data_IF_106661334470
#
_entry.id   IF_106661334470
#
_cell.length_a   1.000
_cell.length_b   1.000
_cell.length_c   1.000
_cell.angle_alpha   90.00
_cell.angle_beta   90.00
_cell.angle_gamma   90.00
#
_symmetry.space_group_name_H-M   'P 1'
#
loop_
_entity.id
_entity.type
_entity.pdbx_description
1 polymer ?
#
# COMPACT_ATOMS: atom_id res chain seq x y z
N UNK A 1 -4.65 9.48 56.88
CA UNK A 1 -4.13 10.19 56.25
C UNK A 1 -3.73 9.71 54.80
N UNK A 2 -4.29 9.63 53.65
CA UNK A 2 -3.79 8.96 52.17
C UNK A 2 -2.95 9.64 51.39
N UNK A 3 -1.55 9.28 51.16
CA UNK A 3 -0.70 9.95 50.58
C UNK A 3 -1.00 9.78 49.04
N UNK A 4 -1.69 10.79 48.34
CA UNK A 4 -2.27 11.23 47.08
C UNK A 4 -0.65 11.26 46.23
N UNK A 5 0.14 10.36 45.39
CA UNK A 5 0.77 10.64 44.42
C UNK A 5 0.24 11.41 43.04
N UNK A 6 0.83 12.39 42.44
CA UNK A 6 0.80 13.11 42.22
C UNK A 6 0.22 13.29 40.34
N UNK A 7 0.11 12.00 40.11
CA UNK A 7 -0.26 11.81 38.27
C UNK A 7 -0.93 10.59 38.58
N UNK A 8 -2.43 11.43 38.00
CA UNK A 8 -3.32 10.68 37.36
C UNK A 8 -3.51 9.67 36.22
N UNK A 9 -1.98 8.73 36.14
CA UNK A 9 -2.05 7.55 35.29
C UNK A 9 -2.49 6.21 36.34
N UNK A 10 -3.76 5.65 35.92
CA UNK A 10 -4.23 4.63 36.04
C UNK A 10 -2.81 3.72 36.40
N UNK A 11 -2.68 3.02 37.20
CA UNK A 11 -1.23 2.06 36.82
C UNK A 11 -2.38 0.75 35.97
N UNK A 12 -1.45 0.48 35.42
CA UNK A 12 -1.85 -0.31 33.86
C UNK A 12 -1.96 -1.51 35.00
N UNK A 13 -2.87 -2.58 34.49
CA UNK A 13 -3.07 -3.95 35.11
C UNK A 13 -1.93 -4.72 34.73
N UNK A 14 -0.98 -4.43 33.28
CA UNK A 14 0.25 -4.57 33.23
C UNK A 14 1.13 -4.77 34.03
N UNK A 15 1.10 -4.01 34.67
CA UNK A 15 2.09 -4.06 35.84
C UNK A 15 1.76 -5.08 37.00
N UNK A 16 0.28 -5.07 37.28
CA UNK A 16 -0.03 -6.20 38.29
C UNK A 16 1.11 -7.76 37.55
N UNK A 17 0.76 -7.72 35.92
CA UNK A 17 0.82 -8.70 35.29
C UNK A 17 2.29 -9.17 35.46
N UNK A 18 3.25 -8.46 35.67
CA UNK A 18 4.54 -8.46 35.44
C UNK A 18 5.40 -8.47 37.01
N UNK A 19 4.47 -8.35 37.99
CA UNK A 19 4.87 -9.26 39.14
C UNK A 19 4.07 -10.28 39.31
N UNK A 20 3.50 -10.99 37.91
CA UNK A 20 2.87 -12.34 38.74
C UNK A 20 4.33 -13.13 37.80
N UNK A 21 4.72 -12.91 36.79
CA UNK A 21 5.65 -13.52 35.98
C UNK A 21 7.12 -13.33 36.19
N UNK A 22 7.33 -12.76 37.35
CA UNK A 22 8.77 -12.91 37.66
C UNK A 22 9.90 -13.46 37.33
N UNK A 23 10.72 -13.24 36.56
CA UNK A 23 12.08 -14.49 36.00
C UNK A 23 12.55 -15.40 37.03
N UNK A 24 12.82 -14.95 38.60
CA UNK A 24 13.24 -15.12 40.03
C UNK A 24 11.76 -16.18 40.57
N UNK A 25 10.54 -16.25 39.87
CA UNK A 25 9.39 -17.35 40.78
C UNK A 25 10.07 -19.02 40.39
N UNK A 26 10.37 -19.11 41.39
CA UNK A 26 11.08 -20.67 41.66
C UNK A 26 9.95 -22.01 40.77
N UNK A 27 8.64 -21.60 40.90
CA UNK A 27 7.71 -22.72 40.56
C UNK A 27 7.66 -22.26 39.09
N UNK A 28 8.06 -22.98 38.41
CA UNK A 28 8.29 -22.99 36.90
C UNK A 28 7.40 -24.10 36.15
N UNK A 29 5.89 -23.50 36.29
CA UNK A 29 4.68 -24.68 36.11
C UNK A 29 4.72 -24.16 34.64
N UNK A 30 4.87 -23.15 34.07
CA UNK A 30 4.09 -22.00 33.18
C UNK A 30 2.68 -21.90 32.93
N UNK A 31 2.09 -22.04 34.35
CA UNK A 31 0.87 -22.38 33.87
C UNK A 31 0.53 -21.68 35.74
N UNK A 32 -0.62 -20.74 35.50
CA UNK A 32 -1.23 -19.87 36.96
C UNK A 32 -2.50 -20.24 37.21
N UNK A 33 -3.22 -20.87 38.85
CA UNK A 33 -4.26 -21.27 38.57
C UNK A 33 -5.33 -20.01 38.79
N UNK A 34 -6.49 -20.03 38.34
CA UNK A 34 -7.70 -19.23 37.71
C UNK A 34 -7.89 -18.41 39.25
N UNK A 35 -7.98 -19.13 39.80
CA UNK A 35 -8.55 -19.15 41.35
C UNK A 35 -7.43 -18.23 42.59
N UNK A 36 -6.23 -18.55 42.14
CA UNK A 36 -4.97 -17.36 42.55
C UNK A 36 -4.66 -16.53 41.92
N UNK A 37 -4.91 -16.10 40.70
CA UNK A 37 -5.04 -14.97 39.79
C UNK A 37 -6.57 -14.20 39.73
N UNK A 38 -7.58 -14.77 40.11
CA UNK A 38 -8.46 -13.67 40.91
C UNK A 38 -8.05 -13.22 42.11
N UNK A 39 -7.85 -14.37 42.94
CA UNK A 39 -7.29 -13.25 44.73
C UNK A 39 -6.11 -12.14 44.42
N UNK A 40 -4.63 -12.63 43.54
CA UNK A 40 -4.02 -11.58 43.17
C UNK A 40 -4.66 -10.25 42.99
N UNK A 41 -5.49 -10.29 42.14
CA UNK A 41 -6.46 -9.18 40.94
C UNK A 41 -6.91 -8.44 42.30
N UNK A 42 -7.88 -9.12 42.56
CA UNK A 42 -8.82 -8.55 43.80
C UNK A 42 -7.59 -8.21 45.12
N UNK A 43 -6.72 -8.39 45.44
CA UNK A 43 -5.91 -7.90 46.04
C UNK A 43 -4.96 -6.77 45.91
N UNK A 44 -5.03 -6.25 44.54
CA UNK A 44 -4.04 -5.16 43.74
C UNK A 44 -5.26 -4.21 43.75
N UNK A 45 -4.42 -2.91 43.66
CA UNK A 45 -5.25 -1.38 44.16
C UNK A 45 -5.60 -1.06 42.24
N UNK A 46 -5.32 -2.09 41.09
CA UNK A 46 -6.13 -1.66 39.68
C UNK A 46 -7.76 -2.33 39.92
N UNK A 47 -7.86 -3.06 41.10
CA UNK A 47 -9.24 -4.03 41.09
C UNK A 47 -10.46 -2.78 41.65
N UNK A 48 -9.88 -2.17 42.54
CA UNK A 48 -10.35 -1.00 43.42
C UNK A 48 -12.07 -0.70 42.97
N UNK A 49 -12.04 -0.68 41.77
CA UNK A 49 -13.49 -0.44 40.96
C UNK A 49 -13.99 -1.15 40.19
N UNK A 50 -13.44 -2.46 40.15
CA UNK A 50 -13.99 -3.61 39.00
C UNK A 50 -14.63 -4.50 39.49
N UNK A 51 -15.84 -4.94 39.69
CA UNK A 51 -17.16 -6.09 39.92
C UNK A 51 -16.34 -7.22 39.81
N UNK A 52 -16.57 -7.58 40.91
CA UNK A 52 -16.15 -9.41 40.63
C UNK A 52 -16.58 -10.35 39.91
N UNK A 53 -17.41 -9.93 39.55
CA UNK A 53 -18.56 -10.71 38.31
C UNK A 53 -17.85 -10.25 36.96
N UNK A 54 -17.06 -9.85 36.49
CA UNK A 54 -16.25 -9.06 35.79
C UNK A 54 -15.02 -9.70 35.55
N UNK A 55 -14.29 -10.26 36.66
CA UNK A 55 -13.18 -10.39 36.96
C UNK A 55 -13.20 -12.05 36.19
N UNK A 56 -14.28 -12.55 36.85
CA UNK A 56 -15.51 -14.24 36.65
C UNK A 56 -15.16 -14.34 35.57
N UNK A 57 -16.06 -13.39 34.78
CA UNK A 57 -15.90 -13.59 33.28
C UNK A 57 -14.95 -13.48 32.50
N UNK A 58 -13.87 -12.30 32.79
CA UNK A 58 -12.98 -12.62 31.72
C UNK A 58 -12.02 -13.29 32.30
N UNK A 59 -11.85 -14.36 33.47
CA UNK A 59 -11.18 -15.22 33.46
C UNK A 59 -11.54 -16.25 33.11
N UNK A 60 -12.77 -16.63 33.11
CA UNK A 60 -13.01 -17.56 32.03
C UNK A 60 -13.38 -17.59 30.67
N UNK A 61 -13.26 -16.14 30.38
CA UNK A 61 -13.11 -15.74 28.45
C UNK A 61 -11.42 -16.26 28.02
N UNK A 62 -10.59 -16.30 29.34
CA UNK A 62 -9.37 -16.34 28.80
C UNK A 62 -9.10 -17.97 28.93
N UNK A 63 -9.60 -18.93 29.87
CA UNK A 63 -9.64 -20.38 29.98
C UNK A 63 -10.35 -20.71 29.11
N UNK A 64 -9.91 -21.02 27.77
CA UNK A 64 -10.14 -21.58 26.68
C UNK A 64 -10.46 -23.19 27.11
N UNK A 65 -9.63 -23.36 27.61
CA UNK A 65 -9.25 -25.58 27.78
C UNK A 65 -10.44 -25.75 28.97
N UNK A 66 -10.82 -24.70 29.68
CA UNK A 66 -10.97 -24.80 31.06
C UNK A 66 -10.75 -25.67 31.73
N UNK A 67 -9.30 -25.57 31.79
CA UNK A 67 -8.70 -26.72 32.46
C UNK A 67 -8.33 -25.86 34.61
N UNK A 68 -8.56 -24.37 34.06
CA UNK A 68 -8.81 -23.70 35.23
C UNK A 68 -7.95 -23.71 35.93
N UNK A 69 -6.63 -23.39 35.04
CA UNK A 69 -5.64 -22.60 34.85
C UNK A 69 -4.94 -21.59 33.28
N UNK A 70 -4.54 -20.79 33.77
CA UNK A 70 -3.84 -19.66 33.05
C UNK A 70 -2.47 -20.31 32.35
N UNK A 71 -2.43 -20.72 30.92
CA UNK A 71 -1.16 -20.65 30.29
C UNK A 71 -1.27 -19.38 29.60
N UNK A 72 0.53 -19.03 29.19
CA UNK A 72 1.04 -18.10 28.69
C UNK A 72 0.17 -17.77 27.62
N UNK A 73 -0.29 -18.50 26.44
CA UNK A 73 -1.47 -18.08 25.26
C UNK A 73 -2.67 -17.69 26.24
N UNK A 74 -3.30 -18.06 26.58
CA UNK A 74 -4.45 -18.19 27.14
C UNK A 74 -4.91 -16.71 28.41
N UNK A 75 -3.26 -16.43 28.59
CA UNK A 75 -2.96 -15.35 29.37
C UNK A 75 -2.74 -14.15 28.47
N UNK A 76 -2.39 -14.20 27.26
CA UNK A 76 -2.94 -12.91 26.61
C UNK A 76 -4.01 -12.67 25.94
N UNK A 77 -5.20 -14.16 25.90
CA UNK A 77 -6.69 -13.33 25.53
C UNK A 77 -6.46 -12.42 26.69
N UNK A 78 -6.85 -13.22 27.70
CA UNK A 78 -6.71 -12.29 29.27
C UNK A 78 -6.46 -10.68 28.70
N UNK A 79 -4.98 -10.71 28.68
CA UNK A 79 -4.96 -8.64 28.57
C UNK A 79 -5.74 -8.41 27.28
N UNK A 80 -5.83 -9.20 26.54
CA UNK A 80 -6.46 -8.17 25.15
C UNK A 80 -7.75 -7.93 25.50
N UNK A 81 -8.48 -8.87 26.33
CA UNK A 81 -10.33 -8.93 26.99
C UNK A 81 -9.83 -7.69 27.21
N UNK A 82 -9.34 -7.55 28.66
CA UNK A 82 -9.17 -6.56 29.71
C UNK A 82 -8.59 -5.20 28.66
N UNK A 83 -8.12 -5.03 27.72
CA UNK A 83 -7.85 -3.94 27.12
C UNK A 83 -8.97 -3.31 26.55
N UNK A 84 -9.88 -3.71 25.83
CA UNK A 84 -10.99 -4.24 25.19
C UNK A 84 -12.24 -3.67 25.72
N UNK A 85 -12.13 -4.25 27.60
CA UNK A 85 -13.31 -3.22 28.52
C UNK A 85 -12.64 -2.01 29.06
N UNK A 86 -11.40 -1.85 29.20
CA UNK A 86 -11.30 -0.26 29.83
C UNK A 86 -10.79 0.32 28.89
N UNK A 87 -10.43 0.06 27.48
CA UNK A 87 -10.45 1.14 26.60
C UNK A 87 -11.02 0.80 25.38
N UNK A 88 -12.48 0.92 25.35
CA UNK A 88 -12.81 0.75 23.95
C UNK A 88 -12.72 1.24 22.43
N UNK A 89 -12.17 2.44 22.87
CA UNK A 89 -12.12 3.17 21.27
C UNK A 89 -10.63 2.85 20.63
N UNK A 90 -9.47 2.62 21.90
CA UNK A 90 -8.31 2.02 21.52
C UNK A 90 -8.37 0.71 21.02
N UNK A 91 -9.31 -0.13 21.40
CA UNK A 91 -9.31 -1.66 21.08
C UNK A 91 -9.97 -2.03 19.89
N UNK A 92 -11.19 -0.90 19.21
CA UNK A 92 -11.61 -1.06 18.01
C UNK A 92 -10.89 -1.08 16.84
N UNK A 93 -9.69 0.17 17.21
CA UNK A 93 -8.69 0.63 16.29
C UNK A 93 -7.49 -0.31 15.93
N UNK A 94 -7.47 -1.08 17.06
CA UNK A 94 -6.49 -2.09 17.39
C UNK A 94 -6.78 -3.38 16.66
N UNK A 95 -8.34 -3.31 16.66
CA UNK A 95 -9.59 -4.69 15.99
C UNK A 95 -9.03 -4.67 14.92
N UNK A 96 -9.78 -3.17 14.28
CA UNK A 96 -9.61 -3.11 12.67
C UNK A 96 -8.21 -3.35 11.85
N UNK A 97 -7.32 -2.61 12.56
CA UNK A 97 -5.90 -3.05 12.09
C UNK A 97 -5.77 -4.02 12.01
N UNK A 98 -5.51 -5.74 13.18
CA UNK A 98 -5.67 -6.61 13.46
C UNK A 98 -6.09 -7.36 11.99
N UNK A 99 -7.67 -7.31 11.91
CA UNK A 99 -8.37 -7.84 10.67
C UNK A 99 -7.66 -7.47 9.77
N UNK A 100 -7.37 -6.32 9.21
CA UNK A 100 -6.65 -5.60 7.88
C UNK A 100 -5.32 -6.66 7.96
N UNK A 101 -4.67 -6.56 8.99
CA UNK A 101 -3.78 -7.24 9.08
C UNK A 101 -3.45 -8.83 9.03
N UNK A 102 -4.41 -9.42 9.66
CA UNK A 102 -4.66 -10.97 9.25
C UNK A 102 -4.97 -11.21 7.87
N UNK A 103 -5.14 -10.05 7.05
CA UNK A 103 -5.57 -10.79 5.63
C UNK A 103 -4.60 -10.77 4.45
N UNK A 104 -2.82 -10.05 5.55
CA UNK A 104 -1.75 -10.16 4.97
C UNK A 104 -0.63 -11.07 5.37
N UNK A 105 -1.44 -11.43 6.78
CA UNK A 105 -0.30 -12.21 7.49
C UNK A 105 -0.17 -13.66 7.70
N UNK A 106 0.75 -14.33 7.47
CA UNK A 106 0.81 -16.01 8.14
C UNK A 106 0.50 -16.37 8.84
N UNK A 107 -0.21 -17.94 8.47
CA UNK A 107 -0.65 -18.83 9.49
C UNK A 107 0.28 -19.22 10.36
N UNK A 108 1.68 -19.29 9.99
CA UNK A 108 2.31 -20.20 10.52
C UNK A 108 3.23 -19.47 11.64
N UNK A 109 2.87 -17.98 11.96
CA UNK A 109 3.22 -16.80 12.98
C UNK A 109 2.19 -16.82 13.71
N UNK A 110 1.03 -17.63 13.71
CA UNK A 110 0.25 -17.25 15.29
C UNK A 110 0.56 -17.75 16.41
N UNK A 111 1.71 -18.17 16.67
CA UNK A 111 2.42 -18.90 17.69
C UNK A 111 3.24 -18.49 18.19
N UNK A 112 3.30 -17.51 19.92
CA UNK A 112 4.21 -17.12 20.23
C UNK A 112 5.27 -15.89 20.21
N UNK A 113 5.15 -15.50 19.12
CA UNK A 113 5.85 -14.13 18.29
C UNK A 113 5.19 -12.83 18.14
N UNK A 114 3.50 -13.10 19.20
CA UNK A 114 2.50 -12.21 18.84
C UNK A 114 3.17 -10.69 19.08
N UNK A 115 4.16 -10.05 19.67
CA UNK A 115 4.06 -8.78 19.94
C UNK A 115 5.25 -8.24 19.22
N UNK A 116 6.05 -8.41 18.48
CA UNK A 116 6.91 -8.15 17.06
C UNK A 116 5.70 -7.52 15.94
N UNK A 117 5.25 -8.16 15.28
CA UNK A 117 4.38 -8.00 14.39
C UNK A 117 3.33 -7.53 14.49
N UNK A 118 2.71 -7.81 15.66
CA UNK A 118 1.12 -6.93 15.62
C UNK A 118 1.83 -5.35 16.06
N UNK A 119 2.65 -5.48 16.50
CA UNK A 119 3.56 -3.99 17.18
C UNK A 119 4.07 -3.36 15.84
N UNK A 120 5.00 -3.96 14.22
CA UNK A 120 5.26 -3.29 13.30
C UNK A 120 3.82 -2.84 12.96
N UNK A 121 2.78 -3.22 12.83
CA UNK A 121 1.65 -2.95 12.28
C UNK A 121 1.19 -1.58 13.50
N UNK A 122 2.08 -0.48 13.77
CA UNK A 122 1.47 0.32 14.14
C UNK A 122 1.36 1.14 13.08
N UNK A 123 0.03 2.15 13.21
CA UNK A 123 -0.16 3.39 12.50
C UNK A 123 0.93 4.31 12.00
N UNK A 124 2.33 3.91 12.84
CA UNK A 124 3.28 4.75 12.99
C UNK A 124 4.94 4.06 12.16
N UNK A 125 5.44 4.29 10.82
CA UNK A 125 4.56 5.21 10.26
C UNK A 125 3.06 5.37 9.69
N UNK A 126 1.97 6.23 9.90
CA UNK A 126 0.87 6.27 9.37
C UNK A 126 1.32 6.12 7.81
N UNK A 127 -0.09 5.25 7.15
CA UNK A 127 0.02 5.53 5.65
C UNK A 127 -0.26 6.75 5.36
N UNK A 128 0.74 7.26 4.41
CA UNK A 128 1.11 9.05 4.58
C UNK A 128 0.89 9.12 3.03
N UNK A 129 1.54 8.05 2.18
CA UNK A 129 2.08 8.31 0.68
C UNK A 129 1.03 8.29 -0.44
N UNK A 130 0.16 7.50 -0.12
CA UNK A 130 -1.24 7.45 -1.12
C UNK A 130 -2.25 8.58 -0.98
N UNK A 131 -1.97 8.72 0.22
CA UNK A 131 -2.92 10.10 1.04
C UNK A 131 -2.17 11.01 0.40
N UNK A 132 -1.05 11.79 0.65
CA UNK A 132 -0.06 12.70 -0.04
C UNK A 132 -0.36 12.49 -1.79
N UNK A 133 -0.03 11.48 -2.44
CA UNK A 133 -0.68 11.27 -3.99
C UNK A 133 -2.31 11.47 -4.03
N UNK A 134 -2.89 11.16 -3.06
CA UNK A 134 -4.23 11.89 -3.47
C UNK A 134 -4.98 13.16 -3.12
N UNK A 135 -4.54 13.93 -2.27
CA UNK A 135 -4.19 15.31 -2.28
C UNK A 135 -3.55 16.09 -3.02
N UNK A 136 -2.10 15.65 -3.90
CA UNK A 136 -2.02 16.52 -4.57
C UNK A 136 -2.31 16.28 -6.06
N UNK A 137 -3.25 14.84 -6.27
CA UNK A 137 -3.95 15.09 -7.48
C UNK A 137 -5.46 15.61 -7.42
N UNK A 138 -5.91 15.81 -6.25
CA UNK A 138 -6.75 16.67 -6.00
C UNK A 138 -6.86 17.85 -6.37
N UNK A 139 -5.32 18.64 -5.28
CA UNK A 139 -5.61 19.90 -5.58
C UNK A 139 -5.27 20.21 -7.09
N UNK A 140 -4.40 19.53 -7.85
CA UNK A 140 -3.76 19.90 -8.77
C UNK A 140 -5.13 19.61 -10.20
N UNK A 141 -6.21 18.92 -9.99
CA UNK A 141 -6.73 19.17 -10.82
C UNK A 141 -8.05 19.89 -10.40
N UNK A 142 -8.10 20.36 -8.78
CA UNK A 142 -9.18 21.34 -8.86
C UNK A 142 -8.50 22.58 -9.10
N UNK A 143 -7.29 23.04 -8.97
CA UNK A 143 -6.31 24.00 -9.91
C UNK A 143 -6.67 24.10 -11.46
N UNK A 144 -6.39 23.33 -12.50
CA UNK A 144 -6.50 23.30 -13.53
C UNK A 144 -8.12 23.31 -14.23
N UNK A 145 -9.01 22.67 -13.36
CA UNK A 145 -10.62 22.85 -13.42
C UNK A 145 -11.06 24.51 -13.51
N UNK A 146 -10.16 25.10 -12.54
CA UNK A 146 -10.22 26.78 -12.58
C UNK A 146 -9.69 27.65 -13.42
N UNK A 147 -8.54 27.43 -14.04
CA UNK A 147 -7.60 27.86 -14.71
C UNK A 147 -8.10 27.50 -16.28
N UNK A 148 -8.94 26.16 -16.71
CA UNK A 148 -9.61 26.13 -18.18
C UNK A 148 -10.78 26.83 -18.04
N UNK A 149 -11.15 27.61 -16.99
CA UNK A 149 -12.89 28.11 -17.06
C UNK A 149 -13.42 27.28 -17.76
N UNK A 150 -13.62 25.97 -17.54
CA UNK A 150 -14.66 25.00 -18.60
C UNK A 150 -15.28 24.62 -17.33
N UNK A 151 -16.93 24.21 -17.89
CA UNK A 151 -17.23 23.22 -17.19
C UNK A 151 -16.93 21.50 -17.03
N UNK A 152 -17.31 21.26 -15.74
CA UNK A 152 -16.30 20.38 -15.31
C UNK A 152 -17.50 19.51 -16.38
N UNK A 153 -16.71 18.29 -16.78
CA UNK A 153 -17.13 16.97 -17.50
C UNK A 153 -16.78 15.64 -16.63
N UNK A 154 -17.47 14.66 -16.98
CA UNK A 154 -16.95 13.13 -16.83
C UNK A 154 -15.88 12.38 -17.05
N UNK A 155 -15.38 12.77 -18.40
CA UNK A 155 -14.14 12.64 -18.98
C UNK A 155 -13.32 13.61 -19.58
N UNK A 156 -13.85 14.76 -19.42
CA UNK A 156 -12.67 15.57 -20.48
C UNK A 156 -13.42 17.49 -20.11
N UNK A 157 -12.51 18.31 -20.53
CA UNK A 157 -10.98 17.80 -21.39
C UNK A 157 -9.84 17.91 -20.39
N UNK A 158 -8.89 17.36 -20.36
CA UNK A 158 -7.40 17.28 -20.06
C UNK A 158 -6.77 18.64 -20.10
N UNK A 159 -5.72 19.20 -19.14
CA UNK A 159 -5.26 20.29 -19.46
C UNK A 159 -3.84 20.05 -20.31
N UNK A 160 -4.27 19.85 -21.80
CA UNK A 160 -3.06 19.39 -22.80
C UNK A 160 -1.70 20.67 -22.57
N UNK A 161 -2.02 21.91 -22.05
CA UNK A 161 -0.92 23.17 -22.15
C UNK A 161 -0.23 22.65 -20.69
N UNK A 162 -0.56 21.84 -19.94
CA UNK A 162 -0.06 21.85 -18.21
C UNK A 162 1.99 21.43 -18.92
N UNK A 163 2.40 22.07 -17.89
CA UNK A 163 3.94 21.68 -17.96
C UNK A 163 4.35 20.08 -17.18
N UNK A 164 2.88 19.48 -16.51
CA UNK A 164 2.85 18.43 -16.31
C UNK A 164 2.37 17.05 -16.73
N UNK A 165 1.61 17.47 -17.88
CA UNK A 165 0.86 16.46 -18.57
C UNK A 165 2.50 16.00 -19.49
N UNK A 166 2.03 14.81 -19.30
CA UNK A 166 3.34 13.79 -20.57
C UNK A 166 2.64 14.30 -22.01
N UNK A 167 3.64 15.10 -22.79
CA UNK A 167 3.66 15.68 -24.06
C UNK A 167 4.93 14.60 -24.71
N UNK A 168 4.21 14.06 -26.06
CA UNK A 168 5.05 13.29 -27.12
C UNK A 168 5.84 14.23 -27.66
N UNK A 169 5.32 15.72 -27.75
CA UNK A 169 6.45 16.34 -28.73
C UNK A 169 7.56 17.28 -28.05
N UNK A 170 7.85 16.95 -26.30
CA UNK A 170 8.42 17.38 -25.41
C UNK A 170 9.47 16.23 -24.36
N UNK A 171 9.32 14.98 -25.29
CA UNK A 171 10.04 13.63 -24.27
C UNK A 171 11.56 13.94 -23.88
N UNK A 172 11.82 15.24 -24.08
CA UNK A 172 13.32 15.39 -23.19
C UNK A 172 13.26 16.14 -21.92
N UNK A 173 11.92 16.50 -22.00
CA UNK A 173 11.58 17.00 -20.43
C UNK A 173 11.30 15.99 -19.73
N UNK A 174 12.35 15.00 -19.12
CA UNK A 174 12.02 13.72 -18.39
C UNK A 174 11.10 13.61 -17.26
N UNK A 175 10.62 14.93 -16.68
CA UNK A 175 10.18 15.14 -15.29
C UNK A 175 8.77 14.85 -15.99
N UNK A 176 8.07 14.98 -17.03
CA UNK A 176 6.78 14.50 -17.88
C UNK A 176 6.65 13.21 -17.50
N UNK A 177 7.47 12.15 -17.60
CA UNK A 177 7.30 10.60 -17.54
C UNK A 177 6.70 10.35 -15.90
N UNK A 178 6.48 11.39 -14.77
CA UNK A 178 6.50 10.98 -13.59
C UNK A 178 5.13 12.09 -13.49
N UNK A 179 5.35 13.28 -13.54
CA UNK A 179 4.20 14.51 -13.34
C UNK A 179 3.36 14.28 -14.19
N UNK A 180 2.86 13.54 -14.61
CA UNK A 180 1.66 13.19 -15.93
C UNK A 180 0.42 12.20 -14.51
N UNK A 181 0.92 12.07 -13.82
CA UNK A 181 0.43 11.48 -12.73
C UNK A 181 -0.73 12.30 -12.03
N UNK A 182 -0.57 13.55 -12.05
CA UNK A 182 -1.16 14.67 -11.30
C UNK A 182 -2.22 15.46 -11.68
N UNK A 183 -2.37 15.20 -13.35
CA UNK A 183 -3.36 15.77 -14.59
C UNK A 183 -4.27 14.35 -14.72
N UNK A 184 -5.38 14.74 -14.68
CA UNK A 184 -6.29 14.45 -14.75
C UNK A 184 -7.80 14.97 -15.88
N UNK A 185 -8.14 14.03 -16.28
CA UNK A 185 -8.91 14.25 -17.60
C UNK A 185 -10.58 15.09 -17.23
N UNK A 186 -10.89 14.01 -16.35
CA UNK A 186 -12.39 14.66 -15.70
C UNK A 186 -12.12 14.31 -14.34
N UNK A 187 -13.62 14.41 -13.78
CA UNK A 187 -13.65 14.04 -12.71
C UNK A 187 -14.12 12.66 -12.07
N UNK A 188 -14.60 12.18 -13.15
CA UNK A 188 -15.05 10.16 -12.90
C UNK A 188 -13.28 9.66 -13.03
N UNK A 189 -12.71 9.77 -14.15
CA UNK A 189 -11.56 9.53 -14.22
C UNK A 189 -10.07 10.06 -12.99
N UNK A 190 -10.32 11.03 -12.01
CA UNK A 190 -9.97 11.38 -10.76
C UNK A 190 -10.65 10.46 -9.29
N UNK A 191 -11.44 10.75 -9.68
CA UNK A 191 -12.37 9.59 -8.13
C UNK A 191 -12.19 8.09 -8.92
N UNK A 192 -12.20 7.45 -9.70
CA UNK A 192 -11.78 6.13 -9.42
C UNK A 192 -10.67 5.71 -9.18
N UNK A 193 -9.10 6.40 -9.39
CA UNK A 193 -7.99 6.75 -9.33
C UNK A 193 -7.97 6.93 -7.78
N UNK A 194 -8.50 7.87 -7.36
CA UNK A 194 -8.05 8.28 -5.95
C UNK A 194 -8.66 6.83 -5.26
N UNK A 195 -10.13 6.13 -5.48
CA UNK A 195 -10.84 5.11 -4.87
C UNK A 195 -9.74 3.86 -4.61
N UNK A 196 -9.68 3.84 -5.64
CA UNK A 196 -8.76 2.43 -6.04
C UNK A 196 -7.25 2.31 -5.66
N UNK A 197 -5.97 3.44 -5.59
CA UNK A 197 -5.12 3.90 -5.11
C UNK A 197 -5.24 3.66 -3.81
N UNK A 198 -6.19 4.65 -3.06
CA UNK A 198 -6.56 5.59 -1.55
C UNK A 198 -6.94 3.74 -0.89
N UNK A 199 -7.73 2.97 -1.43
CA UNK A 199 -8.33 1.85 -1.13
C UNK A 199 -7.37 0.47 -0.71
N UNK A 200 -6.44 0.45 -2.21
CA UNK A 200 -5.43 -0.72 -2.30
C UNK A 200 -4.27 -0.20 -1.37
N UNK A 201 -3.64 0.94 -1.80
CA UNK A 201 -2.74 1.28 -1.20
C UNK A 201 -2.43 1.96 0.40
N UNK A 202 -3.29 1.72 0.94
CA UNK A 202 -3.18 2.25 2.27
C UNK A 202 -3.13 0.44 3.08
N UNK A 203 -3.97 -0.40 2.42
CA UNK A 203 -3.59 -1.35 2.61
C UNK A 203 -2.42 -1.96 2.42
N UNK A 204 -1.49 -1.71 2.16
CA UNK A 204 -0.20 -2.11 1.27
C UNK A 204 0.69 -1.66 2.31
N UNK A 205 -0.02 -0.19 2.39
CA UNK A 205 1.27 1.00 3.48
C UNK A 205 1.61 0.43 4.40
N UNK A 206 -0.13 -0.39 5.03
CA UNK A 206 0.15 -0.81 6.49
C UNK A 206 0.74 -2.19 6.95
N UNK A 207 1.28 -2.92 5.82
CA UNK A 207 2.23 -4.10 6.10
C UNK A 207 3.35 -3.78 5.61
N UNK A 208 3.66 -3.00 4.80
CA UNK A 208 5.17 -2.84 4.42
C UNK A 208 5.89 -1.53 4.51
N UNK A 209 4.98 -0.54 4.78
CA UNK A 209 5.45 0.82 5.26
C UNK A 209 5.61 1.72 3.75
N UNK A 210 5.06 2.57 3.96
CA UNK A 210 4.82 3.87 3.09
C UNK A 210 6.18 4.64 1.80
N UNK A 211 7.00 4.15 2.17
CA UNK A 211 8.50 4.38 1.04
C UNK A 211 8.13 3.56 0.30
N UNK A 212 8.10 1.77 0.39
CA UNK A 212 7.81 0.84 -0.09
C UNK A 212 6.95 0.49 -1.28
N UNK A 213 5.79 1.19 -0.98
CA UNK A 213 4.64 1.06 -1.41
C UNK A 213 4.31 2.66 -2.60
N UNK A 214 5.36 3.88 -2.08
CA UNK A 214 5.55 4.72 -2.83
C UNK A 214 6.83 4.47 -4.09
N UNK A 215 7.96 3.70 -3.59
CA UNK A 215 8.31 3.18 -4.99
C UNK A 215 8.24 2.54 -5.88
N UNK A 216 6.71 1.85 -5.37
CA UNK A 216 6.21 0.60 -6.43
C UNK A 216 5.15 1.82 -7.28
N UNK A 217 4.84 3.02 -6.23
CA UNK A 217 3.74 3.35 -7.54
C UNK A 217 4.37 4.37 -8.18
N UNK A 218 5.42 4.96 -7.94
CA UNK A 218 6.31 5.96 -8.12
C UNK A 218 6.68 4.86 -10.02
N UNK A 219 7.22 3.88 -9.49
CA UNK A 219 8.26 2.77 -10.76
C UNK A 219 7.05 2.60 -11.61
N UNK A 220 5.78 2.59 -11.13
CA UNK A 220 5.08 1.99 -12.24
C UNK A 220 4.11 3.30 -13.06
N UNK A 221 3.94 4.15 -12.35
CA UNK A 221 3.99 5.77 -13.28
C UNK A 221 4.89 5.65 -13.89
N UNK A 222 6.52 6.24 -13.71
CA UNK A 222 7.32 5.89 -14.63
C UNK A 222 7.58 4.85 -15.98
N UNK A 223 7.19 3.66 -15.38
CA UNK A 223 7.47 2.46 -16.81
C UNK A 223 6.18 2.47 -17.25
N UNK A 224 5.19 3.00 -16.73
CA UNK A 224 3.62 3.35 -17.34
C UNK A 224 3.84 4.50 -18.48
N UNK A 225 4.64 5.23 -18.39
CA UNK A 225 4.38 6.34 -19.28
C UNK A 225 5.70 6.20 -19.99
N UNK A 226 7.00 5.07 -19.65
CA UNK A 226 7.95 4.68 -21.10
C UNK A 226 7.14 3.63 -22.01
N UNK A 227 6.04 2.57 -21.32
CA UNK A 227 5.37 1.73 -22.47
C UNK A 227 4.56 2.55 -23.18
N UNK A 228 3.63 3.56 -22.72
CA UNK A 228 2.86 4.15 -23.03
C UNK A 228 3.57 5.30 -24.31
N UNK A 229 4.26 5.90 -24.46
CA UNK A 229 5.54 6.44 -25.06
C UNK A 229 6.12 5.60 -26.76
N UNK A 230 6.21 4.37 -26.34
CA UNK A 230 6.67 3.51 -27.26
C UNK A 230 5.28 2.97 -28.07
N UNK A 231 4.63 2.70 -27.46
CA UNK A 231 3.01 2.25 -28.04
C UNK A 231 2.25 3.10 -28.44
N UNK A 232 2.37 4.49 -28.07
CA UNK A 232 1.14 5.62 -28.38
C UNK A 232 1.81 6.72 -28.49
N UNK A 233 3.01 6.93 -29.64
CA UNK A 233 4.11 7.96 -29.13
C UNK A 233 3.74 9.32 -29.71
N UNK A 234 2.02 9.76 -30.76
CA UNK A 234 1.51 10.85 -30.35
C UNK A 234 0.47 11.63 -30.00
N UNK A 235 0.50 10.21 -28.88
CA UNK A 235 -0.52 10.70 -27.80
C UNK A 235 -0.26 11.32 -26.80
N UNK A 236 -0.45 12.49 -25.50
CA UNK A 236 -0.61 12.83 -24.58
C UNK A 236 -1.56 11.54 -23.97
N UNK A 237 -0.23 11.79 -22.05
CA UNK A 237 -1.14 11.03 -21.42
C UNK A 237 -1.25 11.81 -19.73
N UNK A 238 -2.27 11.18 -19.46
CA UNK A 238 -2.66 11.99 -18.29
C UNK A 238 -3.30 10.57 -17.38
N UNK A 239 -3.38 11.15 -16.56
CA UNK A 239 -3.71 10.25 -14.78
C UNK A 239 -2.92 9.21 -14.16
N UNK A 240 -3.08 8.94 -13.00
CA UNK A 240 -2.30 8.47 -12.14
C UNK A 240 -2.18 6.76 -11.82
N UNK A 241 -3.01 6.53 -13.10
CA UNK A 241 -3.25 5.07 -13.26
C UNK A 241 -2.49 4.28 -13.64
N UNK A 242 -1.15 4.62 -13.68
CA UNK A 242 0.05 3.87 -14.33
C UNK A 242 0.83 3.31 -12.67
N UNK A 243 0.54 4.26 -11.84
CA UNK A 243 0.41 4.23 -10.08
C UNK A 243 -0.18 2.92 -9.68
N UNK A 244 -1.71 3.17 -10.05
CA UNK A 244 -2.36 2.20 -9.46
C UNK A 244 -2.91 1.13 -9.91
N UNK A 245 -2.04 0.84 -11.15
CA UNK A 245 -2.62 -0.28 -11.58
C UNK A 245 -0.76 -1.18 -10.93
N UNK A 246 0.03 -0.42 -11.07
CA UNK A 246 1.28 -0.91 -9.82
C UNK A 246 1.28 -1.47 -8.30
N UNK A 247 0.01 -0.38 -7.91
CA UNK A 247 -0.79 -0.79 -6.25
C UNK A 247 -1.24 -2.26 -6.37
N UNK A 248 -2.41 -2.19 -7.46
CA UNK A 248 -2.91 -2.99 -7.66
C UNK A 248 -2.53 -4.71 -7.91
N UNK A 249 -0.98 -4.66 -8.64
CA UNK A 249 -0.72 -5.92 -9.15
C UNK A 249 0.79 -6.29 -8.14
N UNK A 250 0.81 -5.05 -7.24
CA UNK A 250 2.01 -5.07 -6.10
C UNK A 250 1.38 -5.77 -5.34
N UNK A 251 0.27 -5.95 -4.81
CA UNK A 251 -0.76 -7.49 -4.27
C UNK A 251 -0.67 -8.53 -4.71
N UNK A 252 -0.34 -8.91 -6.15
CA UNK A 252 0.11 -10.50 -6.77
C UNK A 252 0.98 -10.42 -6.62
N UNK A 253 2.47 -9.77 -6.40
CA UNK A 253 3.73 -9.67 -5.98
C UNK A 253 3.74 -10.06 -4.72
N UNK A 254 3.08 -9.38 -3.69
CA UNK A 254 3.03 -9.65 -2.46
C UNK A 254 2.25 -11.65 -2.31
N UNK A 255 1.30 -11.98 -3.21
CA UNK A 255 1.22 -12.84 -3.08
C UNK A 255 1.83 -14.03 -3.39
N UNK A 256 2.55 -13.94 -4.68
CA UNK A 256 3.89 -14.89 -5.20
C UNK A 256 4.36 -15.12 -4.35
N UNK A 257 4.96 -14.04 -3.27
CA UNK A 257 6.04 -13.88 -2.49
C UNK A 257 5.62 -15.03 -1.32
N UNK A 258 4.44 -14.54 -0.85
CA UNK A 258 3.79 -15.05 0.54
C UNK A 258 2.47 -15.87 0.27
N UNK A 259 2.40 -16.53 -0.50
CA UNK A 259 0.94 -17.45 -0.45
C UNK A 259 0.58 -18.30 0.61
N UNK A 260 1.58 -19.32 0.85
CA UNK A 260 1.18 -19.63 2.09
C UNK A 260 0.85 -19.31 2.86
N UNK A 261 1.79 -18.32 3.77
CA UNK A 261 1.27 -17.51 4.62
C UNK A 261 -0.25 -16.84 5.16
N UNK A 262 -0.64 -15.98 3.47
CA UNK A 262 -1.71 -15.36 3.65
C UNK A 262 -3.09 -16.06 4.18
N UNK A 263 -4.18 -15.89 5.01
CA UNK A 263 -4.83 -16.41 5.42
C UNK A 263 -6.18 -16.57 4.94
N UNK A 264 -6.40 -14.78 3.97
CA UNK A 264 -7.90 -14.86 2.64
C UNK A 264 -7.00 -15.06 1.71
N UNK A 265 -5.94 -15.59 1.12
CA UNK A 265 -5.54 -15.37 -0.03
C UNK A 265 -6.63 -15.82 -1.47
N UNK A 266 -7.03 -16.94 -1.48
CA UNK A 266 -7.78 -16.84 -2.43
C UNK A 266 -9.02 -15.61 -2.28
N UNK A 267 -9.53 -15.03 -1.51
CA UNK A 267 -10.81 -14.07 -1.77
C UNK A 267 -9.94 -13.33 -1.89
N UNK A 268 -9.23 -12.60 -1.30
CA UNK A 268 -7.67 -11.61 -2.06
C UNK A 268 -7.46 -11.38 -3.96
N UNK A 269 -7.16 -12.62 -4.54
CA UNK A 269 -7.05 -12.84 -5.18
C UNK A 269 -8.26 -13.04 -5.97
N UNK A 270 -9.77 -13.17 -5.69
CA UNK A 270 -10.47 -13.27 -6.69
C UNK A 270 -10.92 -11.65 -6.50
N UNK A 271 -10.71 -10.97 -5.27
CA UNK A 271 -11.12 -9.61 -5.64
C UNK A 271 -10.19 -8.77 -6.80
N UNK A 272 -9.09 -8.85 -6.39
CA UNK A 272 -7.77 -8.30 -7.71
C UNK A 272 -8.81 -8.85 -8.60
N UNK A 273 -8.35 -10.05 -9.09
CA UNK A 273 -9.17 -10.29 -10.37
C UNK A 273 -10.28 -9.54 -10.98
N UNK A 274 -11.34 -9.62 -10.01
CA UNK A 274 -12.54 -9.51 -10.24
C UNK A 274 -12.48 -7.54 -10.66
N UNK A 275 -12.33 -6.59 -9.79
CA UNK A 275 -11.41 -5.24 -10.16
C UNK A 275 -10.58 -5.13 -11.65
N UNK A 276 -9.61 -6.28 -11.32
CA UNK A 276 -8.73 -6.09 -13.04
C UNK A 276 -9.59 -6.20 -13.86
N UNK A 277 -10.67 -7.14 -13.81
CA UNK A 277 -10.97 -7.64 -15.00
C UNK A 277 -12.16 -6.77 -15.18
N UNK A 278 -12.79 -6.24 -14.34
CA UNK A 278 -13.84 -4.96 -14.66
C UNK A 278 -13.01 -3.81 -15.07
N UNK A 279 -11.78 -3.49 -14.71
CA UNK A 279 -11.03 -2.53 -14.90
C UNK A 279 -10.58 -2.38 -16.73
N UNK A 280 -10.01 -2.98 -16.83
CA UNK A 280 -9.34 -3.50 -18.13
C UNK A 280 -10.55 -3.81 -19.20
N UNK A 281 -11.45 -4.32 -18.61
CA UNK A 281 -12.41 -4.78 -19.52
C UNK A 281 -13.33 -3.29 -19.68
N UNK A 282 -13.46 -2.35 -19.20
CA UNK A 282 -13.95 -0.95 -19.12
C UNK A 282 -13.29 -0.15 -20.01
N UNK A 283 -11.66 -0.52 -19.69
CA UNK A 283 -10.82 0.39 -20.42
C UNK A 283 -10.62 -0.06 -22.00
N UNK A 284 -10.86 -1.84 -22.13
CA UNK A 284 -10.79 -2.13 -23.64
C UNK A 284 -12.38 -1.63 -23.86
N UNK A 285 -13.62 -1.78 -23.45
CA UNK A 285 -14.69 -1.21 -23.61
C UNK A 285 -14.84 0.27 -24.24
N UNK A 286 -14.01 1.58 -23.81
CA UNK A 286 -14.19 2.43 -23.93
C UNK A 286 -13.11 3.20 -25.33
N UNK A 287 -12.25 2.21 -25.40
CA UNK A 287 -11.37 2.44 -26.95
C UNK A 287 -11.68 1.78 -28.21
N UNK A 288 -12.83 0.76 -28.01
CA UNK A 288 -13.41 0.17 -28.99
C UNK A 288 -14.81 0.41 -29.23
N UNK A 289 -15.36 0.71 -28.30
CA UNK A 289 -17.04 1.12 -28.50
C UNK A 289 -17.00 2.24 -28.21
N UNK A 290 -17.16 3.15 -27.54
CA UNK A 290 -17.39 4.77 -26.86
C UNK A 290 -17.12 5.74 -28.11
N UNK A 291 -18.16 6.30 -28.66
CA UNK A 291 -18.08 7.21 -29.36
C UNK A 291 -16.94 8.10 -29.22
N UNK A 292 -16.68 8.58 -27.94
CA UNK A 292 -15.96 10.08 -27.40
C UNK A 292 -14.45 8.89 -26.80
N UNK A 293 -13.71 7.97 -26.87
CA UNK A 293 -12.72 7.36 -25.92
C UNK A 293 -12.09 8.29 -25.03
N UNK A 294 -11.87 8.17 -23.90
CA UNK A 294 -10.93 8.57 -22.97
C UNK A 294 -9.53 8.25 -23.22
N UNK A 295 -8.53 9.41 -23.43
CA UNK A 295 -7.13 8.76 -23.74
C UNK A 295 -6.42 8.44 -22.64
N UNK A 296 -7.13 7.41 -21.84
CA UNK A 296 -6.39 6.47 -20.53
C UNK A 296 -5.55 5.85 -21.54
N UNK A 297 -4.34 5.68 -20.90
CA UNK A 297 -3.02 5.23 -21.79
C UNK A 297 -2.93 3.79 -21.28
N UNK A 298 -4.06 2.68 -22.25
CA UNK A 298 -4.19 1.42 -21.54
C UNK A 298 -2.62 0.73 -21.91
N UNK A 299 -1.62 1.34 -22.67
CA UNK A 299 0.14 0.77 -22.09
C UNK A 299 0.58 0.90 -21.20
N UNK A 300 -0.10 2.45 -20.49
CA UNK A 300 0.30 2.96 -19.10
C UNK A 300 0.07 1.98 -18.12
N UNK A 301 -1.44 1.58 -18.24
CA UNK A 301 -1.73 0.59 -16.78
C UNK A 301 -1.11 -0.54 -17.14
N UNK A 302 -0.90 -1.51 -18.25
CA UNK A 302 -0.42 -2.54 -18.51
C UNK A 302 1.17 -2.56 -17.78
N UNK A 303 1.58 -1.38 -18.44
CA UNK A 303 3.76 -0.95 -17.59
C UNK A 303 3.33 -0.88 -16.39
N UNK A 304 2.44 -0.20 -15.72
CA UNK A 304 1.83 0.01 -14.05
C UNK A 304 1.67 -1.36 -13.47
N UNK A 305 0.96 -2.17 -14.21
CA UNK A 305 0.81 -3.74 -13.95
C UNK A 305 2.18 -4.48 -13.58
N UNK A 306 3.16 -4.35 -15.17
CA UNK A 306 4.70 -5.10 -15.17
C UNK A 306 5.31 -4.36 -14.02
N UNK A 307 5.35 -3.63 -13.92
CA UNK A 307 6.12 -2.83 -12.73
C UNK A 307 5.93 -3.19 -11.05
N UNK A 308 4.01 -2.81 -11.23
CA UNK A 308 3.71 -3.66 -9.49
C UNK A 308 4.19 -4.77 -9.38
N UNK A 309 3.79 -6.24 -10.36
CA UNK A 309 4.73 -7.34 -9.77
C UNK A 309 5.89 -7.35 -9.76
N UNK A 310 6.77 -6.99 -10.88
CA UNK A 310 8.26 -7.20 -10.37
C UNK A 310 8.91 -6.36 -9.30
N UNK A 311 8.57 -4.69 -9.18
CA UNK A 311 8.67 -4.15 -7.81
C UNK A 311 8.54 -4.77 -6.55
N UNK A 312 6.78 -5.28 -6.89
CA UNK A 312 6.83 -5.49 -5.70
C UNK A 312 7.42 -6.95 -5.01
N UNK A 313 7.80 -7.95 -6.11
CA UNK A 313 8.53 -8.94 -5.38
C UNK A 313 9.92 -9.09 -4.99
N UNK A 314 10.18 -7.62 -5.21
CA UNK A 314 11.79 -7.87 -4.33
C UNK A 314 12.15 -6.46 -3.82
N UNK A 315 10.50 -5.63 -3.43
CA UNK A 315 10.74 -4.43 -2.50
C UNK A 315 10.00 -5.24 -1.43
N UNK A 316 8.34 -6.01 -1.36
CA UNK A 316 8.07 -6.09 0.01
C UNK A 316 8.84 -6.46 0.50
N UNK A 317 7.94 -7.04 1.49
CA UNK A 317 8.35 -7.57 2.74
C UNK A 317 8.22 -9.27 2.56
N UNK A 318 9.27 -10.02 2.08
CA UNK A 318 9.20 -11.81 2.43
C UNK A 318 9.28 -11.69 4.06
N UNK A 319 8.01 -12.46 4.25
CA UNK A 319 8.05 -13.01 5.83
C UNK A 319 8.73 -13.93 6.20
N UNK A 320 8.81 -15.60 5.28
CA UNK A 320 10.01 -16.66 5.63
C UNK A 320 10.34 -16.92 4.40
N UNK A 321 11.65 -16.38 4.35
CA UNK A 321 12.67 -16.46 3.34
C UNK A 321 12.88 -18.10 2.85
N UNK A 322 12.71 -18.41 1.81
CA UNK A 322 12.86 -19.80 1.15
C UNK A 322 13.56 -19.43 -0.14
N UNK A 323 14.49 -20.64 -0.34
CA UNK A 323 15.54 -20.46 -1.12
C UNK A 323 14.95 -19.88 -2.81
N UNK A 324 13.97 -20.31 -3.10
CA UNK A 324 13.38 -20.09 -4.34
C UNK A 324 13.13 -18.69 -4.71
N UNK A 325 12.78 -17.93 -3.55
CA UNK A 325 12.04 -16.83 -3.34
C UNK A 325 13.16 -15.60 -4.09
N UNK A 326 14.60 -16.07 -3.46
CA UNK A 326 15.57 -15.46 -3.47
C UNK A 326 15.70 -15.56 -5.47
N UNK A 327 15.75 -16.35 -6.04
CA UNK A 327 16.04 -16.59 -7.53
C UNK A 327 15.06 -15.53 -7.68
N UNK A 328 13.58 -15.64 -7.04
CA UNK A 328 12.63 -14.89 -8.01
C UNK A 328 12.92 -13.23 -7.83
N UNK A 329 13.30 -12.91 -6.49
CA UNK A 329 13.63 -11.99 -6.66
C UNK A 329 14.91 -11.08 -7.16
N UNK A 330 15.64 -12.10 -7.41
CA UNK A 330 16.69 -11.60 -8.44
C UNK A 330 16.01 -11.36 -10.16
N UNK A 331 15.80 -12.50 -10.64
CA UNK A 331 15.03 -12.63 -11.87
C UNK A 331 13.99 -11.33 -11.91
N UNK A 332 13.49 -11.13 -10.84
CA UNK A 332 12.45 -9.94 -10.72
C UNK A 332 13.17 -8.42 -11.03
N UNK A 333 14.26 -8.45 -10.27
CA UNK A 333 14.99 -7.19 -10.24
C UNK A 333 15.64 -6.92 -11.26
N UNK A 334 16.14 -7.96 -12.13
CA UNK A 334 17.10 -8.03 -13.53
C UNK A 334 15.92 -7.64 -14.38
N UNK A 335 14.84 -8.42 -14.89
CA UNK A 335 13.95 -8.23 -15.71
C UNK A 335 13.37 -6.80 -15.67
N UNK A 336 13.07 -6.06 -14.97
CA UNK A 336 12.57 -4.83 -14.52
C UNK A 336 13.18 -3.62 -14.93
N UNK A 337 15.14 -3.66 -14.33
CA UNK A 337 16.11 -2.66 -15.14
C UNK A 337 16.58 -3.05 -16.44
N UNK A 338 15.75 -4.18 -17.18
CA UNK A 338 16.14 -4.74 -18.37
C UNK A 338 15.29 -3.81 -19.34
N UNK A 339 13.88 -3.74 -18.44
CA UNK A 339 12.74 -3.61 -19.64
C UNK A 339 12.94 -1.87 -19.31
N UNK A 340 13.18 -1.52 -18.36
CA UNK A 340 13.74 0.10 -18.11
C UNK A 340 14.47 0.45 -18.86
N UNK A 341 15.89 0.13 -19.31
CA UNK A 341 16.71 0.30 -19.83
C UNK A 341 16.20 0.46 -21.56
N UNK A 342 16.06 -0.92 -21.79
CA UNK A 342 15.09 -1.14 -23.37
C UNK A 342 14.59 0.10 -23.46
N UNK A 343 13.15 0.49 -22.59
CA UNK A 343 12.16 1.36 -23.06
C UNK A 343 12.61 2.94 -23.12
N UNK A 344 14.37 3.06 -22.16
CA UNK A 344 15.09 4.30 -22.43
C UNK A 344 15.97 4.19 -23.63
N UNK A 345 16.14 3.10 -24.01
CA UNK A 345 17.04 3.46 -25.42
C UNK A 345 15.99 3.31 -26.52
N UNK A 346 14.63 2.50 -26.84
CA UNK A 346 13.94 3.35 -27.53
C UNK A 346 13.41 4.88 -27.51
N UNK A 347 13.05 5.36 -26.50
CA UNK A 347 13.21 6.63 -26.47
C UNK A 347 13.94 7.62 -27.28
N UNK A 348 14.96 6.95 -26.52
CA UNK A 348 16.33 7.78 -27.59
C UNK A 348 16.88 7.43 -28.83
N UNK A 349 16.75 6.26 -29.04
CA UNK A 349 17.49 6.06 -30.43
C UNK A 349 16.44 5.38 -31.46
N UNK A 350 15.71 5.57 -31.44
CA UNK A 350 14.51 5.31 -32.84
C UNK A 350 14.54 6.54 -33.48
N UNK A 351 15.02 6.38 -34.56
CA UNK A 351 14.71 7.68 -35.89
C UNK A 351 13.60 8.26 -35.72
N UNK A 352 14.06 9.40 -36.11
CA UNK A 352 13.15 10.58 -34.89
C UNK A 352 11.76 11.17 -35.52
N UNK A 353 11.76 11.09 -36.92
CA UNK A 353 10.43 12.11 -37.52
C UNK A 353 9.42 11.20 -37.67
N UNK A 354 9.60 9.87 -38.17
CA UNK A 354 7.96 9.29 -38.43
C UNK A 354 7.30 8.44 -37.18
N UNK A 355 8.12 7.80 -36.54
CA UNK A 355 7.60 7.26 -35.22
C UNK A 355 7.27 8.43 -33.81
N UNK A 356 8.18 9.44 -33.90
CA UNK A 356 8.30 9.77 -32.70
C UNK A 356 7.29 11.69 -33.16
N UNK A 357 6.84 12.48 -33.09
CA UNK A 357 6.41 13.76 -33.09
C UNK A 357 7.61 14.12 -33.53
N UNK A 358 7.98 15.52 -34.49
CA UNK A 358 8.94 16.06 -34.25
C UNK A 358 8.63 17.14 -33.30
N UNK A 359 9.79 17.51 -32.99
CA UNK A 359 10.35 18.47 -32.09
C UNK A 359 10.84 19.65 -31.91
N UNK A 360 10.88 20.79 -31.01
CA UNK A 360 11.95 21.61 -31.18
C UNK A 360 13.36 21.60 -31.58
N UNK A 361 13.87 20.08 -30.40
CA UNK A 361 15.35 19.50 -30.50
C UNK A 361 15.44 19.24 -31.46
N UNK A 362 14.78 18.04 -32.02
CA UNK A 362 14.62 17.77 -33.67
C UNK A 362 15.11 18.41 -34.85
N UNK A 363 14.06 19.31 -34.26
CA UNK A 363 14.64 20.56 -35.81
C UNK A 363 15.66 21.01 -35.55
N UNK A 364 16.52 21.46 -34.63
CA UNK A 364 17.69 22.02 -33.98
C UNK A 364 19.03 21.07 -34.51
N UNK A 365 18.66 19.92 -34.14
CA UNK A 365 19.60 18.86 -34.21
C UNK A 365 19.57 18.59 -35.94
N UNK A 366 18.83 18.49 -36.42
CA UNK A 366 19.04 18.25 -37.90
C UNK A 366 19.07 19.86 -38.75
N UNK A 367 18.99 20.70 -38.19
CA UNK A 367 19.56 21.65 -38.68
C UNK A 367 21.24 22.32 -38.54
N UNK A 368 21.10 21.44 -37.17
CA UNK A 368 22.83 21.41 -37.05
C UNK A 368 23.83 20.42 -37.92
N UNK A 369 23.10 19.26 -38.09
CA UNK A 369 23.53 18.47 -39.07
C UNK A 369 23.71 19.05 -40.53
N UNK A 370 22.61 19.59 -41.15
CA UNK A 370 22.89 19.94 -42.34
C UNK A 370 23.71 20.84 -42.35
N UNK A 371 23.70 22.41 -41.48
CA UNK A 371 24.50 22.93 -41.47
C UNK A 371 26.21 22.39 -41.31
N UNK A 372 26.82 21.32 -40.82
CA UNK A 372 27.85 20.44 -40.65
C UNK A 372 27.97 19.92 -41.97
N UNK A 373 27.08 19.35 -42.83
CA UNK A 373 27.44 18.59 -43.66
C UNK A 373 27.30 19.80 -45.60
N UNK A 374 26.96 21.24 -44.94
CA UNK A 374 27.55 22.31 -45.78
C UNK A 374 28.75 22.72 -45.23
N UNK A 375 29.26 22.76 -44.83
CA UNK A 375 30.36 22.76 -43.80
C UNK A 375 31.74 22.43 -43.98
N UNK A 376 31.61 21.28 -44.50
CA UNK A 376 32.68 20.07 -45.23
C UNK A 376 32.56 19.59 -46.21
#
# INVERSE_FOLDING_TARGET
MSRRDNRGEHIPLRNLVKDVWDPNDPDRSGKISCSKLKERILHSEAADNVPNSVIIQLLRKADENADGYIDFDEFQILEDTVDGVLTPRRYKKKDMVSHAALAVVPRSERTLDKRSYIEAYSCCPPPIIMILAALAEFVTFVYYWVDMDQPMTASGPAPTYSPLIYNPFRRYECWRYITYALIHSGYMHLITNLIVQTFLGIILEMVHGWWRVGVIYLAGVFFGSLAHSITSPKSYLAGASGGVYAIQYAHLGNMIMNWSEMQYRWLQLVLILLISTWDFGYAIYDTYFSSTPSNTGHMAHFGGAIAGILVGIYILRNLEEKKWEKYCWWVAFTVFFILVGIGIILNIALPVPEFFPDNDMSKLYLARLDFLSRTT
#
